data_IF_656030536621
#
_entry.id   IF_656030536621
#
_cell.length_a   1.000
_cell.length_b   1.000
_cell.length_c   1.000
_cell.angle_alpha   90.00
_cell.angle_beta   90.00
_cell.angle_gamma   90.00
#
_symmetry.space_group_name_H-M   'P 1'
#
loop_
_entity.id
_entity.type
_entity.pdbx_description
1 polymer ?
#
# COMPACT_ATOMS: atom_id res chain seq x y z
N UNK A 1 7.52 2.56 -17.11
CA UNK A 1 8.80 2.87 -16.29
C UNK A 1 8.16 2.23 -14.77
N UNK A 2 9.18 1.49 -14.26
CA UNK A 2 8.94 1.47 -12.61
C UNK A 2 9.73 2.37 -11.31
N UNK A 3 8.86 2.18 -10.18
CA UNK A 3 9.73 3.39 -9.34
C UNK A 3 9.63 2.13 -8.04
N UNK A 4 10.61 2.30 -7.54
CA UNK A 4 10.58 0.77 -5.91
C UNK A 4 11.18 1.89 -5.49
N UNK A 5 9.94 2.26 -4.24
CA UNK A 5 10.57 2.74 -2.86
C UNK A 5 10.39 2.18 -1.53
N UNK A 6 10.86 2.19 -0.81
CA UNK A 6 10.72 2.05 0.79
C UNK A 6 10.56 2.64 1.63
N UNK A 7 9.66 2.38 2.35
CA UNK A 7 8.78 2.49 3.39
C UNK A 7 9.07 1.95 5.01
N UNK A 8 9.33 3.16 6.31
CA UNK A 8 9.37 2.50 7.55
C UNK A 8 8.05 3.29 8.17
N UNK A 9 6.86 1.99 8.37
CA UNK A 9 5.84 2.82 9.03
C UNK A 9 6.15 3.45 10.80
N UNK A 10 5.75 4.41 10.76
CA UNK A 10 6.23 5.70 12.19
C UNK A 10 5.96 4.53 13.39
N UNK A 11 4.98 4.82 13.19
CA UNK A 11 4.32 3.89 14.76
C UNK A 11 4.75 2.47 14.93
N UNK A 12 5.01 1.68 14.09
CA UNK A 12 4.91 0.61 14.40
C UNK A 12 6.45 -0.21 14.34
N UNK A 13 7.17 0.54 12.97
CA UNK A 13 8.73 0.35 12.74
C UNK A 13 8.55 -0.54 11.32
N UNK A 14 7.84 -0.83 11.45
CA UNK A 14 7.62 -1.90 9.81
C UNK A 14 7.63 -1.71 8.55
N UNK A 15 8.76 -2.30 8.39
CA UNK A 15 9.41 -2.30 6.67
C UNK A 15 8.55 -2.73 5.98
N UNK A 16 8.08 -1.60 4.80
CA UNK A 16 7.62 -2.35 3.79
C UNK A 16 8.78 -1.56 2.14
N UNK A 17 8.54 -2.00 1.07
CA UNK A 17 8.86 -1.97 -0.27
C UNK A 17 7.85 -2.24 -1.00
N UNK A 18 7.65 -0.87 -2.01
CA UNK A 18 6.55 -0.84 -3.03
C UNK A 18 7.08 -0.74 -4.74
N UNK A 19 6.67 -1.56 -5.41
CA UNK A 19 7.30 -1.47 -7.07
C UNK A 19 5.81 -0.80 -6.88
N UNK A 20 6.13 0.68 -7.94
CA UNK A 20 4.91 1.15 -8.59
C UNK A 20 4.85 0.90 -10.03
N UNK A 21 4.37 0.47 -10.96
CA UNK A 21 4.26 0.47 -12.25
C UNK A 21 3.72 1.58 -13.34
N UNK A 22 3.73 2.36 -14.44
CA UNK A 22 2.77 3.11 -15.27
C UNK A 22 2.14 1.45 -15.78
N UNK A 23 0.82 1.88 -16.38
CA UNK A 23 0.10 0.76 -17.44
C UNK A 23 -0.89 1.45 -18.29
N UNK A 24 -0.24 2.33 -19.43
CA UNK A 24 -0.97 3.40 -20.18
C UNK A 24 -1.26 4.72 -19.30
N UNK A 25 -2.74 5.19 -18.96
CA UNK A 25 -3.33 6.10 -18.08
C UNK A 25 -3.19 5.50 -16.71
N UNK A 26 -3.12 4.63 -16.16
CA UNK A 26 -2.88 4.35 -14.32
C UNK A 26 -1.94 3.37 -13.90
N UNK A 27 -1.79 3.06 -12.79
CA UNK A 27 -0.47 2.86 -11.76
C UNK A 27 -0.94 1.78 -11.88
N UNK A 28 0.00 0.26 -11.37
CA UNK A 28 -0.56 -0.81 -10.48
C UNK A 28 0.73 -0.38 -9.17
N UNK A 29 0.47 -0.59 -7.99
CA UNK A 29 1.14 -1.58 -7.31
C UNK A 29 1.36 -2.57 -6.58
N UNK A 30 3.09 -2.64 -6.32
CA UNK A 30 2.78 -4.24 -5.85
C UNK A 30 3.82 -4.13 -4.86
N UNK A 31 3.36 -4.73 -3.52
CA UNK A 31 4.00 -5.04 -2.57
C UNK A 31 5.13 -5.64 -2.55
N UNK A 32 6.20 -6.06 -2.31
CA UNK A 32 7.76 -6.60 -2.55
C UNK A 32 7.94 -7.27 -1.29
N UNK A 33 7.94 -6.65 -0.36
CA UNK A 33 8.23 -6.38 1.13
C UNK A 33 7.25 -5.85 1.91
N UNK A 34 6.83 -6.84 3.20
CA UNK A 34 5.68 -6.34 3.59
C UNK A 34 6.31 -6.85 5.74
N UNK A 35 5.47 -6.84 6.83
CA UNK A 35 6.34 -7.87 7.61
C UNK A 35 5.34 -8.89 7.74
N UNK A 36 5.87 -9.90 8.26
CA UNK A 36 5.38 -11.52 8.47
C UNK A 36 3.77 -11.67 8.81
N UNK A 37 2.82 -11.94 8.63
CA UNK A 37 1.68 -12.53 8.52
C UNK A 37 2.12 -13.42 10.04
N UNK A 38 1.64 -12.52 11.24
CA UNK A 38 1.53 -13.57 12.62
C UNK A 38 -0.09 -14.58 12.35
N UNK A 39 -0.98 -13.72 11.53
CA UNK A 39 -2.48 -14.50 11.30
C UNK A 39 -2.55 -15.62 10.44
N UNK A 40 -3.64 -16.30 10.86
CA UNK A 40 -3.97 -17.24 9.78
C UNK A 40 -4.80 -16.37 8.60
N UNK A 41 -4.75 -15.80 7.78
CA UNK A 41 -5.64 -15.19 7.34
C UNK A 41 -5.34 -15.06 6.17
N UNK A 42 -5.88 -15.22 4.45
CA UNK A 42 -5.81 -15.35 3.16
C UNK A 42 -5.26 -14.25 3.16
N UNK A 43 -4.58 -14.18 1.94
CA UNK A 43 -3.83 -12.77 1.94
C UNK A 43 -5.24 -11.87 0.72
N UNK A 44 -6.00 -12.68 0.54
CA UNK A 44 -7.64 -11.62 0.14
C UNK A 44 -8.30 -11.14 1.63
N UNK A 45 -7.87 -11.22 2.45
CA UNK A 45 -8.11 -10.35 3.75
C UNK A 45 -7.22 -9.52 3.53
N UNK A 46 -6.11 -9.26 3.48
CA UNK A 46 -4.85 -8.37 3.38
C UNK A 46 -5.33 -7.60 1.74
N UNK A 47 -5.91 -7.87 1.06
CA UNK A 47 -6.16 -6.91 -0.16
C UNK A 47 -5.08 -7.03 -0.74
N UNK A 48 -3.90 -8.25 -0.96
CA UNK A 48 -2.77 -8.63 -1.70
C UNK A 48 -2.72 -9.92 -2.59
N UNK A 49 -2.88 -9.76 -4.22
CA UNK A 49 -2.70 -10.61 -4.63
C UNK A 49 -1.15 -11.74 -4.54
N UNK A 50 -1.54 -12.99 -5.39
CA UNK A 50 -0.19 -14.02 -5.00
C UNK A 50 0.81 -13.27 -5.44
N UNK A 51 0.93 -12.58 -6.58
CA UNK A 51 1.79 -12.14 -7.28
C UNK A 51 2.10 -10.53 -6.62
N UNK A 52 2.26 -10.20 -5.33
CA UNK A 52 2.12 -9.11 -4.48
C UNK A 52 1.68 -7.98 -5.09
N UNK A 53 0.49 -7.85 -6.30
CA UNK A 53 -0.03 -6.74 -6.53
C UNK A 53 -1.38 -6.45 -5.51
N UNK A 54 -1.18 -5.00 -5.44
CA UNK A 54 -2.47 -4.70 -4.39
C UNK A 54 -4.05 -5.03 -5.27
N UNK A 55 -4.95 -5.83 -4.26
CA UNK A 55 -5.87 -5.85 -5.21
C UNK A 55 -6.76 -4.16 -4.96
N UNK A 56 -6.54 -3.20 -5.56
CA UNK A 56 -7.34 -1.79 -5.72
C UNK A 56 -8.28 -1.56 -7.00
N UNK A 57 -9.26 -1.25 -6.21
CA UNK A 57 -10.56 -1.09 -6.77
C UNK A 57 -10.83 -0.27 -8.03
N UNK A 58 -10.03 0.77 -7.51
CA UNK A 58 -10.16 2.11 -8.47
C UNK A 58 -8.72 2.63 -8.90
N UNK A 59 -8.02 1.88 -10.09
CA UNK A 59 -6.78 2.16 -10.67
C UNK A 59 -6.11 3.41 -10.14
N UNK A 60 -5.33 3.58 -9.50
CA UNK A 60 -4.20 5.01 -9.46
C UNK A 60 -4.16 5.51 -10.97
N UNK A 61 -4.75 6.74 -11.27
CA UNK A 61 -4.13 7.47 -12.63
C UNK A 61 -3.06 8.26 -12.34
N UNK A 62 -2.30 8.68 -10.88
CA UNK A 62 -1.13 9.21 -11.20
C UNK A 62 0.05 8.85 -9.69
N UNK A 63 0.77 9.03 -9.61
CA UNK A 63 1.90 8.17 -9.25
C UNK A 63 1.87 8.72 -7.61
N UNK A 64 1.10 10.17 -8.04
CA UNK A 64 0.39 10.27 -6.04
C UNK A 64 -0.56 9.59 -5.77
N UNK A 65 -1.58 9.08 -6.49
CA UNK A 65 -2.76 8.59 -6.19
C UNK A 65 -2.43 6.48 -6.10
N UNK A 66 -1.20 6.45 -6.65
CA UNK A 66 -0.18 5.07 -6.41
C UNK A 66 0.10 5.05 -4.59
N UNK A 67 1.12 6.12 -4.63
CA UNK A 67 1.73 5.89 -3.70
C UNK A 67 0.37 5.99 -2.44
N UNK A 68 -0.13 7.24 -2.41
CA UNK A 68 -1.47 6.96 -1.20
C UNK A 68 -2.10 5.42 -0.87
N UNK A 69 -2.35 4.81 -2.32
CA UNK A 69 -3.15 3.46 -1.74
C UNK A 69 -2.22 2.93 -1.55
N UNK A 70 -1.01 2.76 -1.40
CA UNK A 70 -0.18 2.06 -1.05
C UNK A 70 0.76 2.38 0.45
N UNK A 71 0.08 4.13 1.19
CA UNK A 71 0.35 4.06 2.35
C UNK A 71 -0.62 3.76 3.27
N UNK A 72 -2.13 3.83 2.25
CA UNK A 72 -3.18 3.49 3.02
C UNK A 72 -3.35 2.06 3.40
N UNK A 73 -2.72 0.90 2.56
CA UNK A 73 -2.66 -0.08 2.35
C UNK A 73 -1.65 -0.72 3.75
N UNK A 74 -0.31 -0.30 3.93
CA UNK A 74 0.73 -0.72 4.70
C UNK A 74 0.07 0.05 6.10
N UNK A 75 -0.64 1.14 6.32
CA UNK A 75 -1.21 1.51 7.55
C UNK A 75 -2.07 0.44 7.91
N UNK A 76 -3.37 -0.55 6.99
CA UNK A 76 -4.03 -1.37 7.63
C UNK A 76 -3.20 -2.51 7.49
N UNK A 77 -2.18 -2.61 6.81
CA UNK A 77 -1.26 -4.05 6.81
C UNK A 77 -0.87 -3.87 8.25
N UNK A 78 -0.23 -2.87 8.97
CA UNK A 78 0.44 -2.60 10.34
C UNK A 78 -0.55 -3.00 11.16
N UNK A 79 -1.99 -2.57 11.05
CA UNK A 79 -2.99 -2.50 11.84
C UNK A 79 -3.34 -4.36 11.84
N UNK A 80 -3.56 -4.70 11.02
CA UNK A 80 -3.64 -6.19 10.83
C UNK A 80 -2.76 -7.02 11.41
N UNK A 81 -1.58 -6.90 11.35
CA UNK A 81 -0.45 -7.90 12.27
C UNK A 81 -0.53 -7.45 13.41
N UNK A 82 -0.75 -6.39 13.78
CA UNK A 82 -1.01 -5.80 15.38
C UNK A 82 -2.01 -6.93 15.72
N UNK A 83 -3.46 -6.66 15.20
CA UNK A 83 -4.41 -6.69 15.43
C UNK A 83 -5.45 -8.15 14.97
N UNK A 84 -4.58 -8.62 14.22
CA UNK A 84 -5.45 -9.87 13.13
C UNK A 84 -6.69 -8.92 12.28
N UNK A 85 -7.21 -7.97 12.46
CA UNK A 85 -8.20 -7.47 11.62
C UNK A 85 -7.87 -6.73 10.62
N UNK A 86 -7.85 -6.42 9.30
CA UNK A 86 -7.64 -5.77 8.29
C UNK A 86 -8.74 -4.68 8.14
N UNK A 87 -8.55 -3.45 8.29
CA UNK A 87 -9.38 -2.29 7.85
C UNK A 87 -9.88 -2.25 6.41
N UNK A 88 -11.15 -3.23 6.67
CA UNK A 88 -12.18 -3.50 4.77
C UNK A 88 -12.04 -1.99 4.05
N UNK A 89 -11.89 -0.81 4.79
CA UNK A 89 -11.85 0.48 4.10
C UNK A 89 -10.18 0.83 3.33
N UNK A 90 -9.17 0.18 3.50
CA UNK A 90 -7.77 0.59 3.33
C UNK A 90 -7.38 0.16 1.89
N UNK A 91 -8.58 -0.28 0.79
CA UNK A 91 -8.33 -0.63 -0.34
C UNK A 91 -9.21 0.14 -1.15
N UNK A 92 -10.63 0.71 -0.38
CA UNK A 92 -11.42 1.24 -1.13
C UNK A 92 -11.58 3.21 -1.33
N UNK A 93 -9.62 3.07 -1.76
CA UNK A 93 -9.21 4.94 -1.79
C UNK A 93 -9.96 5.74 -2.93
N UNK A 94 -11.61 6.07 -2.95
CA UNK A 94 -11.27 7.47 -3.60
C UNK A 94 -10.45 8.36 -3.05
N UNK A 95 -9.65 9.14 -3.55
CA UNK A 95 -8.62 9.91 -3.16
C UNK A 95 -8.98 10.85 -2.69
N UNK A 96 -9.67 11.50 -1.32
CA UNK A 96 -9.77 12.71 -0.96
C UNK A 96 -8.59 13.76 -1.33
N UNK A 97 -8.88 15.24 -1.79
CA UNK A 97 -7.62 15.75 -1.63
C UNK A 97 -6.58 15.23 -1.01
N UNK A 98 -5.09 15.16 -1.34
CA UNK A 98 -4.09 14.81 -1.12
C UNK A 98 -3.43 16.09 -0.07
N UNK A 99 -3.96 16.63 1.24
CA UNK A 99 -3.35 17.33 1.78
C UNK A 99 -2.36 17.21 2.96
N UNK A 100 -2.38 15.61 3.15
CA UNK A 100 -2.07 15.10 4.96
C UNK A 100 -1.05 14.58 4.37
N UNK A 101 0.50 14.42 3.11
CA UNK A 101 1.17 13.54 3.25
C UNK A 101 2.74 13.90 3.67
N UNK A 102 3.41 13.35 4.66
CA UNK A 102 4.67 13.71 5.51
C UNK A 102 5.78 14.20 3.82
N UNK A 103 6.33 15.45 3.85
CA UNK A 103 6.78 15.72 2.95
C UNK A 103 8.27 14.84 2.35
N UNK A 104 8.31 14.08 1.86
CA UNK A 104 9.29 13.34 1.35
C UNK A 104 10.10 14.27 0.70
N UNK A 105 11.59 14.80 1.32
CA UNK A 105 12.57 15.01 0.94
C UNK A 105 13.16 14.02 -0.01
N UNK A 106 13.10 14.20 -1.38
CA UNK A 106 13.74 13.49 -2.52
C UNK A 106 15.57 14.30 -2.36
N UNK A 107 15.90 13.57 -1.96
CA UNK A 107 17.86 13.75 -2.13
C UNK A 107 18.52 12.97 -2.89
#
# INVERSE_FOLDING_TARGET
MAIVKHYRHTETGHEYSFRFEKHGETWKVFCLKHPPNPHKGSSVVTHIFSDGRLCITHPPQSAEQAAAAAFRWMHGYSTFVLSGKFPNDACRAVVPDYNDAPEWNSG
#
